data_IF_752438913682
#
_entry.id   IF_752438913682
#
_cell.length_a   1.000
_cell.length_b   1.000
_cell.length_c   1.000
_cell.angle_alpha   90.00
_cell.angle_beta   90.00
_cell.angle_gamma   90.00
#
_symmetry.space_group_name_H-M   'P 1'
#
loop_
_entity.id
_entity.type
_entity.pdbx_description
1 polymer ?
#
# COMPACT_ATOMS: atom_id res chain seq x y z
N UNK A 1 -14.69 27.25 6.30
CA UNK A 1 -14.38 26.03 6.47
C UNK A 1 -14.42 25.53 7.77
N UNK A 2 -15.78 25.13 8.70
CA UNK A 2 -15.52 24.40 10.04
C UNK A 2 -14.17 23.44 10.03
N UNK A 3 -13.19 23.98 11.41
CA UNK A 3 -11.80 23.12 11.62
C UNK A 3 -12.42 21.37 11.65
N UNK A 4 -11.50 20.89 11.43
CA UNK A 4 -12.26 19.04 11.14
C UNK A 4 -11.79 18.99 12.99
N UNK A 5 -13.10 18.43 13.66
CA UNK A 5 -13.07 18.06 14.76
C UNK A 5 -11.77 16.89 15.24
N UNK A 6 -10.99 17.67 15.96
CA UNK A 6 -9.53 16.37 16.29
C UNK A 6 -8.42 17.14 16.55
N UNK A 7 -7.90 18.25 15.88
CA UNK A 7 -6.25 18.79 15.80
C UNK A 7 -5.44 17.83 15.37
N UNK A 8 -5.74 17.85 13.95
CA UNK A 8 -4.89 17.10 12.98
C UNK A 8 -3.84 17.49 12.88
N UNK A 9 -2.73 16.94 12.98
CA UNK A 9 -1.36 17.46 13.02
C UNK A 9 -0.14 16.45 12.76
N UNK A 10 1.05 16.91 12.31
CA UNK A 10 1.87 15.68 12.20
C UNK A 10 2.78 15.54 13.60
N UNK A 11 3.35 14.85 13.74
CA UNK A 11 4.28 14.68 14.78
C UNK A 11 5.14 13.82 14.68
N UNK A 12 6.49 13.36 15.45
CA UNK A 12 7.48 13.02 15.11
C UNK A 12 7.49 11.63 16.08
N UNK A 13 7.74 10.56 15.22
CA UNK A 13 7.51 9.00 16.29
C UNK A 13 8.67 9.09 16.47
N UNK A 14 8.76 7.93 17.88
CA UNK A 14 9.67 7.65 18.97
C UNK A 14 10.18 6.10 18.25
N UNK A 15 12.07 6.69 17.74
CA UNK A 15 12.45 5.65 17.04
C UNK A 15 13.34 5.41 17.75
N UNK A 16 13.90 4.55 17.44
CA UNK A 16 15.40 3.76 18.10
C UNK A 16 16.43 4.34 17.08
N UNK A 17 17.70 4.56 18.10
CA UNK A 17 19.07 5.30 17.27
C UNK A 17 19.05 4.41 15.77
N UNK A 18 18.95 3.64 15.12
CA UNK A 18 19.00 2.90 14.06
C UNK A 18 18.33 3.40 12.92
N UNK A 19 17.10 3.38 13.37
CA UNK A 19 16.01 3.61 12.71
C UNK A 19 16.22 4.96 12.22
N UNK A 20 16.32 6.16 13.45
CA UNK A 20 16.92 7.93 12.91
C UNK A 20 17.86 7.79 11.83
N UNK A 21 18.87 7.25 11.99
CA UNK A 21 20.39 6.80 11.05
C UNK A 21 19.49 6.50 9.54
N UNK A 22 18.41 5.63 9.72
CA UNK A 22 17.76 5.61 8.46
C UNK A 22 17.11 6.56 7.77
N UNK A 23 16.05 7.31 8.82
CA UNK A 23 15.33 8.83 8.55
C UNK A 23 16.40 9.49 7.73
N UNK A 24 17.57 9.93 8.60
CA UNK A 24 18.40 10.85 7.96
C UNK A 24 18.61 10.01 6.46
N UNK A 25 18.98 9.91 6.12
CA UNK A 25 19.22 9.11 4.43
C UNK A 25 18.38 9.35 3.65
N UNK A 26 18.88 10.58 2.89
CA UNK A 26 17.70 11.06 2.01
C UNK A 26 17.72 9.60 0.77
N UNK A 27 18.60 8.99 0.38
CA UNK A 27 18.86 7.58 -0.37
C UNK A 27 18.06 6.18 0.67
N UNK A 28 17.81 6.34 2.00
CA UNK A 28 16.70 5.25 2.31
C UNK A 28 15.51 5.20 2.13
N UNK A 29 15.09 3.87 2.04
CA UNK A 29 13.46 3.57 2.00
C UNK A 29 12.49 4.07 3.31
N UNK A 30 13.40 4.62 4.36
CA UNK A 30 12.73 4.76 5.56
C UNK A 30 12.85 6.10 5.92
N UNK A 31 13.35 7.36 4.56
CA UNK A 31 13.83 8.84 4.83
C UNK A 31 12.40 9.33 5.54
N UNK A 32 11.11 8.46 5.09
CA UNK A 32 9.98 9.64 5.78
C UNK A 32 9.62 9.12 7.10
N UNK A 33 10.14 7.57 7.13
CA UNK A 33 8.74 7.10 8.67
C UNK A 33 9.32 7.81 10.12
N UNK A 34 10.08 8.83 9.82
CA UNK A 34 9.99 9.40 11.36
C UNK A 34 8.57 10.14 11.44
N UNK A 35 7.69 10.70 9.96
CA UNK A 35 6.77 11.12 10.53
C UNK A 35 5.35 10.14 10.59
N UNK A 36 4.46 10.73 11.64
CA UNK A 36 3.11 10.40 11.86
C UNK A 36 1.90 10.89 12.44
N UNK A 37 0.61 10.84 12.11
CA UNK A 37 -0.18 11.67 12.10
C UNK A 37 -0.25 11.53 13.34
N UNK A 38 -1.14 12.71 14.14
CA UNK A 38 -1.58 13.21 15.39
C UNK A 38 -2.91 13.20 15.79
N UNK A 39 -3.95 12.59 15.71
CA UNK A 39 -4.87 12.73 16.07
C UNK A 39 -5.49 13.28 17.18
N UNK A 40 -5.92 13.55 18.07
CA UNK A 40 -6.50 14.21 19.33
C UNK A 40 -8.38 13.87 19.41
N UNK A 41 -8.33 12.55 19.26
CA UNK A 41 -10.18 12.02 19.34
C UNK A 41 -10.75 12.84 20.47
N UNK A 42 -11.88 13.68 20.26
CA UNK A 42 -12.79 14.51 20.78
C UNK A 42 -13.47 13.47 21.63
N UNK A 43 -14.09 13.69 22.89
CA UNK A 43 -14.20 12.97 23.94
C UNK A 43 -15.79 12.07 23.46
N UNK A 44 -16.56 12.53 22.67
CA UNK A 44 -17.85 12.32 21.98
C UNK A 44 -17.01 10.76 21.09
N UNK A 45 -16.02 10.82 20.33
CA UNK A 45 -15.73 10.44 19.51
C UNK A 45 -14.78 9.28 20.38
N UNK A 46 -14.55 9.18 21.75
CA UNK A 46 -13.46 8.50 22.38
C UNK A 46 -13.79 7.04 22.44
N UNK A 47 -14.79 6.81 22.32
CA UNK A 47 -15.64 5.16 22.14
C UNK A 47 -15.03 3.98 20.75
N UNK A 48 -15.64 5.11 19.90
CA UNK A 48 -14.89 4.48 18.56
C UNK A 48 -13.60 4.63 17.87
N UNK A 49 -13.01 6.00 18.09
CA UNK A 49 -11.74 6.03 17.51
C UNK A 49 -10.91 5.67 19.25
N UNK A 50 -10.68 4.52 19.16
CA UNK A 50 -9.81 4.23 20.35
C UNK A 50 -8.04 3.75 19.38
N UNK A 51 -7.42 4.18 20.77
CA UNK A 51 -6.19 4.15 20.92
C UNK A 51 -5.40 2.88 19.73
N UNK A 52 -6.25 1.93 19.60
CA UNK A 52 -5.68 0.96 19.01
C UNK A 52 -6.16 1.21 17.27
N UNK A 53 -7.11 1.40 17.23
CA UNK A 53 -7.47 2.20 15.68
C UNK A 53 -6.36 3.08 15.26
N UNK A 54 -6.05 4.05 16.17
CA UNK A 54 -4.49 5.56 15.92
C UNK A 54 -3.97 4.03 15.28
N UNK A 55 -3.33 2.77 16.26
CA UNK A 55 -2.03 2.48 15.82
C UNK A 55 -2.18 1.72 14.60
N UNK A 56 -3.19 1.34 14.31
CA UNK A 56 -3.72 0.92 12.90
C UNK A 56 -3.86 2.18 11.37
N UNK A 57 -3.83 3.37 11.81
CA UNK A 57 -3.86 4.26 11.01
C UNK A 57 -2.51 4.89 10.66
N UNK A 58 -1.51 4.60 11.64
CA UNK A 58 -0.39 5.16 11.62
C UNK A 58 0.34 3.94 10.96
N UNK A 59 0.42 2.65 10.97
CA UNK A 59 1.02 1.59 10.68
C UNK A 59 0.57 1.96 8.80
N UNK A 60 -0.79 1.91 8.34
CA UNK A 60 -1.06 2.51 6.70
C UNK A 60 -0.39 3.70 6.39
N UNK A 61 -0.22 4.85 7.28
CA UNK A 61 0.31 6.08 6.75
C UNK A 61 1.93 5.84 6.87
N UNK A 62 2.32 4.87 7.45
CA UNK A 62 3.42 4.76 7.43
C UNK A 62 3.87 3.98 5.98
N UNK A 63 3.47 3.18 5.46
CA UNK A 63 3.31 2.74 4.22
C UNK A 63 3.64 3.23 3.22
N UNK A 64 2.26 4.06 3.07
CA UNK A 64 1.65 5.35 2.20
C UNK A 64 2.51 6.56 2.11
N UNK A 65 3.53 6.94 3.34
CA UNK A 65 4.53 7.72 2.66
C UNK A 65 5.76 7.21 1.99
N UNK A 66 6.09 5.90 2.10
CA UNK A 66 6.93 5.04 1.50
C UNK A 66 6.75 4.87 0.04
N UNK A 67 4.97 5.00 -0.08
CA UNK A 67 4.45 4.47 -1.33
C UNK A 67 4.66 6.03 -2.19
N UNK A 68 4.77 7.03 -1.79
CA UNK A 68 4.56 8.01 -1.89
C UNK A 68 6.04 8.77 -2.66
N UNK A 69 7.19 8.14 -1.64
CA UNK A 69 8.22 8.53 -1.97
C UNK A 69 8.50 7.75 -3.33
N UNK A 70 8.06 6.37 -2.99
CA UNK A 70 8.69 5.23 -4.92
C UNK A 70 7.98 6.09 -5.76
N UNK A 71 6.72 6.40 -5.73
CA UNK A 71 5.88 7.08 -6.59
C UNK A 71 6.83 8.67 -7.00
N UNK A 72 7.13 9.01 -6.70
CA UNK A 72 8.33 10.54 -6.81
C UNK A 72 9.41 9.61 -7.53
N UNK A 73 10.16 9.20 -6.96
CA UNK A 73 11.27 8.41 -7.53
C UNK A 73 11.33 7.65 -8.94
N UNK A 74 10.23 6.99 -8.94
CA UNK A 74 10.05 6.46 -10.46
C UNK A 74 9.48 7.51 -11.30
N UNK A 75 9.00 8.38 -11.29
CA UNK A 75 8.79 9.41 -12.20
C UNK A 75 9.52 10.79 -12.89
N UNK A 76 10.60 10.64 -11.73
CA UNK A 76 12.29 11.61 -11.70
C UNK A 76 12.82 10.81 -12.35
N UNK A 77 13.38 9.47 -12.25
CA UNK A 77 13.75 8.60 -13.25
C UNK A 77 13.11 8.96 -14.44
N UNK A 78 12.29 8.41 -14.56
CA UNK A 78 11.54 8.51 -15.68
C UNK A 78 11.71 9.95 -16.87
N UNK A 79 11.67 10.88 -16.17
CA UNK A 79 11.91 12.07 -16.48
C UNK A 79 13.56 12.18 -17.30
N UNK A 80 14.51 11.76 -16.10
CA UNK A 80 15.92 11.54 -16.57
C UNK A 80 15.81 11.01 -17.70
N UNK A 81 15.71 9.78 -18.06
CA UNK A 81 16.03 8.66 -18.44
C UNK A 81 15.40 9.34 -20.29
N UNK A 82 13.64 9.48 -19.76
CA UNK A 82 13.63 10.47 -21.29
C UNK A 82 14.00 11.41 -21.65
N UNK A 83 14.70 12.43 -21.65
CA UNK A 83 15.87 13.41 -21.94
C UNK A 83 16.97 12.24 -22.09
N UNK A 84 17.35 11.89 -21.71
CA UNK A 84 18.63 10.66 -22.26
C UNK A 84 18.31 9.63 -23.45
N UNK A 85 17.27 9.61 -24.19
CA UNK A 85 17.44 8.53 -24.37
C UNK A 85 17.77 7.99 -25.78
N UNK A 86 18.37 8.88 -26.46
CA UNK A 86 19.36 8.39 -27.58
C UNK A 86 20.63 7.80 -27.23
N UNK A 87 21.23 8.36 -25.51
CA UNK A 87 22.35 7.96 -25.13
C UNK A 87 22.67 7.03 -24.16
N UNK A 88 21.48 6.70 -24.19
CA UNK A 88 21.26 5.61 -22.79
C UNK A 88 21.14 4.17 -23.32
N UNK A 89 22.04 3.92 -22.42
CA UNK A 89 22.20 2.17 -22.27
C UNK A 89 20.94 1.44 -22.31
N UNK A 90 20.39 0.35 -22.74
CA UNK A 90 19.25 -0.36 -23.00
C UNK A 90 18.79 -0.78 -21.82
N UNK A 91 19.39 -1.70 -20.69
CA UNK A 91 19.61 -2.25 -19.55
C UNK A 91 18.67 -0.86 -18.80
N UNK A 92 19.65 0.02 -18.24
CA UNK A 92 19.10 1.59 -18.01
C UNK A 92 17.11 2.08 -18.02
N UNK A 93 17.37 1.92 -19.19
CA UNK A 93 16.04 2.60 -19.84
C UNK A 93 14.82 1.11 -19.62
N UNK A 94 15.07 -0.33 -19.60
CA UNK A 94 14.75 -1.23 -19.08
C UNK A 94 13.96 -1.39 -17.61
N UNK A 95 15.20 -1.20 -16.70
CA UNK A 95 14.74 -0.95 -15.56
C UNK A 95 14.40 -0.30 -14.85
N UNK A 96 14.09 1.50 -15.38
CA UNK A 96 13.31 2.30 -15.48
C UNK A 96 11.59 2.48 -15.69
N UNK A 97 11.48 1.76 -17.02
CA UNK A 97 10.35 1.16 -17.46
C UNK A 97 9.73 0.32 -16.57
N UNK A 98 10.29 -0.91 -15.66
CA UNK A 98 9.75 -2.14 -15.39
C UNK A 98 9.69 -1.86 -14.02
N UNK A 99 10.80 -1.07 -13.47
CA UNK A 99 10.25 -0.39 -12.44
C UNK A 99 8.90 0.97 -11.81
N UNK A 100 9.29 1.57 -12.93
CA UNK A 100 7.86 2.44 -12.90
C UNK A 100 6.48 1.43 -12.80
N UNK A 101 6.21 0.57 -14.12
CA UNK A 101 5.43 -0.42 -14.19
C UNK A 101 5.03 -0.71 -13.01
N UNK A 102 6.07 -1.34 -12.33
CA UNK A 102 6.09 -2.26 -10.87
C UNK A 102 5.27 -1.31 -9.97
N UNK A 103 5.89 -0.41 -9.88
CA UNK A 103 5.65 1.31 -8.69
C UNK A 103 4.10 1.27 -8.80
N UNK A 104 3.70 1.81 -9.57
CA UNK A 104 2.70 2.23 -10.69
C UNK A 104 1.28 1.35 -10.01
N UNK A 105 1.94 0.16 -10.39
CA UNK A 105 0.81 -1.37 -10.37
C UNK A 105 0.39 -1.76 -8.78
N UNK A 106 1.57 -1.32 -8.15
CA UNK A 106 1.40 -1.44 -6.63
C UNK A 106 0.73 -0.33 -5.99
N UNK A 107 1.01 0.55 -6.46
CA UNK A 107 0.60 1.69 -6.11
C UNK A 107 -1.47 2.23 -6.09
N UNK A 108 -1.83 1.57 -7.53
CA UNK A 108 -3.26 1.14 -7.91
C UNK A 108 -3.69 0.45 -7.07
N UNK A 109 -2.96 -0.81 -6.58
CA UNK A 109 -3.28 -2.19 -6.40
C UNK A 109 -4.00 -1.56 -4.53
N UNK A 110 -3.04 -0.66 -3.84
CA UNK A 110 -2.92 -0.83 -2.62
C UNK A 110 -4.17 0.51 -2.31
N UNK A 111 -4.02 1.86 -3.21
CA UNK A 111 -5.11 2.88 -3.01
C UNK A 111 -6.58 2.38 -3.74
N UNK A 112 -6.65 1.80 -5.35
CA UNK A 112 -7.66 1.77 -5.82
C UNK A 112 -8.71 0.86 -5.18
N UNK A 113 -7.81 -0.51 -4.83
CA UNK A 113 -8.68 -1.70 -4.31
C UNK A 113 -8.19 -1.67 -2.93
N UNK A 114 -7.44 -1.81 -2.79
CA UNK A 114 -6.98 -1.76 -1.12
C UNK A 114 -7.29 -1.03 -0.36
N UNK A 115 -7.48 0.47 0.08
CA UNK A 115 -8.12 1.06 0.51
C UNK A 115 -9.55 1.61 0.34
N UNK A 116 -9.41 2.15 -1.10
CA UNK A 116 -10.35 2.73 -1.44
C UNK A 116 -12.28 1.80 -1.45
N UNK A 117 -12.37 0.01 -1.84
CA UNK A 117 -13.03 -0.66 -1.60
C UNK A 117 -13.07 -0.86 -0.21
N UNK A 118 -12.58 -1.07 0.45
CA UNK A 118 -13.21 -1.15 2.12
C UNK A 118 -13.49 -0.42 2.96
N UNK A 119 -12.75 0.93 2.49
CA UNK A 119 -12.98 2.51 3.09
C UNK A 119 -14.47 2.82 2.59
N UNK A 120 -15.00 2.59 1.40
CA UNK A 120 -16.44 3.08 0.26
C UNK A 120 -17.43 2.41 0.89
N UNK A 121 -16.90 1.05 1.58
CA UNK A 121 -18.05 0.00 2.89
C UNK A 121 -18.23 0.73 3.73
N UNK A 122 -17.32 1.22 4.04
CA UNK A 122 -17.40 2.02 5.70
C UNK A 122 -18.01 3.63 5.67
N UNK A 123 -18.13 4.17 4.54
CA UNK A 123 -18.83 5.62 4.04
C UNK A 123 -20.11 5.34 4.27
N UNK A 124 -20.71 4.16 2.71
CA UNK A 124 -21.71 3.79 2.89
C UNK A 124 -22.58 3.35 4.31
N UNK A 125 -21.52 2.74 5.00
CA UNK A 125 -22.69 2.58 6.53
C UNK A 125 -22.57 3.77 7.43
N UNK A 126 -22.31 4.42 7.36
CA UNK A 126 -22.30 6.08 7.98
C UNK A 126 -23.28 6.59 7.26
N UNK A 127 -23.64 6.99 6.32
CA UNK A 127 -23.94 7.56 5.50
C UNK A 127 -25.83 6.94 5.95
N UNK A 128 -26.18 6.12 5.80
CA UNK A 128 -27.04 5.13 6.47
C UNK A 128 -27.55 5.27 7.68
N UNK A 129 -26.57 5.41 8.51
CA UNK A 129 -26.27 6.11 9.87
C UNK A 129 -26.64 7.32 10.23
N UNK A 130 -26.38 8.01 9.54
CA UNK A 130 -26.70 9.58 9.12
C UNK A 130 -28.18 9.98 8.77
N UNK A 131 -28.66 8.75 7.78
CA UNK A 131 -29.94 8.90 6.93
C UNK A 131 -30.90 8.89 8.27
N UNK A 132 -30.61 7.80 8.73
CA UNK A 132 -31.98 7.39 9.69
C UNK A 132 -31.78 8.28 11.16
N UNK A 133 -30.55 8.92 11.45
CA UNK A 133 -30.57 9.90 12.91
C UNK A 133 -31.43 10.88 11.94
N UNK A 134 -31.02 11.64 10.71
CA UNK A 134 -31.59 12.80 10.41
C UNK A 134 -33.41 12.70 10.38
N UNK A 135 -33.88 11.50 9.96
CA UNK A 135 -35.16 11.50 9.58
C UNK A 135 -35.95 11.54 11.00
N UNK A 136 -35.86 12.36 11.86
CA UNK A 136 -36.84 12.57 13.49
C UNK A 136 -38.33 11.86 13.12
N UNK A 137 -38.82 11.22 12.38
CA UNK A 137 -40.17 11.41 12.40
C UNK A 137 -40.42 9.85 12.49
N UNK A 138 -39.77 8.81 12.73
CA UNK A 138 -39.87 7.45 12.91
C UNK A 138 -39.43 7.08 14.11
N UNK A 139 -39.85 6.56 14.93
CA UNK A 139 -39.33 5.76 16.46
C UNK A 139 -38.91 4.81 15.88
N UNK A 140 -39.35 3.95 15.41
CA UNK A 140 -38.97 2.18 15.17
C UNK A 140 -37.79 2.38 14.08
N UNK A 141 -37.46 3.45 13.64
CA UNK A 141 -36.37 3.65 12.87
C UNK A 141 -35.03 3.35 13.74
N UNK A 142 -35.46 4.05 15.18
CA UNK A 142 -33.94 4.06 16.21
C UNK A 142 -34.03 2.46 16.99
N UNK A 143 -35.20 1.81 16.88
CA UNK A 143 -34.99 0.22 17.32
C UNK A 143 -33.70 -0.46 16.17
N UNK A 144 -33.74 0.01 15.03
CA UNK A 144 -32.69 -0.58 13.90
C UNK A 144 -31.50 -0.06 13.96
N UNK A 145 -31.01 1.24 14.48
CA UNK A 145 -29.56 1.90 15.22
C UNK A 145 -28.84 1.43 15.19
N UNK A 146 -27.93 0.81 14.82
CA UNK A 146 -26.55 -0.11 15.71
C UNK A 146 -26.26 0.95 16.61
N UNK A 147 -25.49 -0.18 17.97
CA UNK A 147 -24.90 0.82 18.68
C UNK A 147 -23.14 1.34 18.43
N UNK A 148 -22.74 2.18 19.09
CA UNK A 148 -21.57 2.56 18.60
C UNK A 148 -20.66 1.89 18.94
N UNK A 149 -20.65 0.56 19.77
CA UNK A 149 -20.10 -0.64 19.72
C UNK A 149 -19.84 -1.22 18.49
N UNK A 150 -20.80 -1.62 17.76
CA UNK A 150 -20.97 -2.52 16.48
C UNK A 150 -20.32 -1.23 15.38
N UNK A 151 -20.66 -0.14 15.64
CA UNK A 151 -20.32 1.28 14.72
C UNK A 151 -18.46 0.93 15.07
N UNK A 152 -18.05 0.78 15.99
CA UNK A 152 -16.50 1.15 16.29
C UNK A 152 -15.67 -0.84 16.06
N UNK A 153 -16.39 -1.75 15.76
CA UNK A 153 -16.07 -3.13 15.56
C UNK A 153 -16.18 -3.14 14.16
N UNK A 154 -17.37 -2.20 13.71
CA UNK A 154 -17.03 -2.32 12.08
C UNK A 154 -15.93 -2.06 11.20
N UNK A 155 -15.76 -0.72 12.37
CA UNK A 155 -14.36 0.65 11.49
C UNK A 155 -13.31 -0.34 11.98
N UNK A 156 -13.00 -1.05 12.83
CA UNK A 156 -11.68 -2.04 13.04
C UNK A 156 -11.74 -3.17 12.21
N UNK A 157 -12.64 -3.57 12.32
CA UNK A 157 -12.57 -4.58 10.80
C UNK A 157 -12.41 -4.11 8.98
N UNK A 158 -12.88 -2.94 9.02
CA UNK A 158 -12.23 -2.12 7.78
C UNK A 158 -10.74 -1.69 7.69
N UNK A 159 -10.59 -1.58 8.81
CA UNK A 159 -8.73 -1.36 8.84
C UNK A 159 -8.28 -2.40 8.97
N UNK A 160 -8.83 -3.51 9.55
CA UNK A 160 -8.27 -4.94 9.14
C UNK A 160 -7.82 -5.25 7.92
N UNK A 161 -9.28 -4.86 7.40
CA UNK A 161 -9.09 -5.13 5.81
C UNK A 161 -8.56 -4.54 5.00
N UNK A 162 -8.11 -3.52 5.18
CA UNK A 162 -7.64 -2.63 4.41
C UNK A 162 -5.73 -2.90 5.10
N UNK A 163 -5.32 -3.21 6.20
CA UNK A 163 -4.07 -3.28 6.73
C UNK A 163 -3.82 -5.03 5.82
N UNK A 164 -4.62 -5.88 5.40
CA UNK A 164 -4.99 -7.13 4.73
C UNK A 164 -4.05 -7.03 3.28
N UNK A 165 -5.09 -6.10 3.00
CA UNK A 165 -4.62 -5.85 1.55
C UNK A 165 -3.42 -5.11 1.25
N UNK A 166 -3.26 -4.65 2.07
CA UNK A 166 -1.38 -3.54 2.03
C UNK A 166 -0.53 -4.44 2.41
N UNK A 167 -0.45 -5.74 3.28
CA UNK A 167 0.41 -6.82 3.57
C UNK A 167 0.52 -5.99 4.81
N UNK A 168 0.25 -5.58 5.63
CA UNK A 168 0.44 -5.30 7.09
C UNK A 168 0.46 -6.41 8.19
N UNK A 169 -0.11 -7.14 7.95
CA UNK A 169 -0.23 -8.48 8.63
C UNK A 169 1.16 -9.10 9.07
N UNK A 170 1.38 -9.38 10.48
CA UNK A 170 2.57 -10.37 10.72
C UNK A 170 2.56 -11.48 9.68
N UNK A 171 1.43 -11.94 9.44
CA UNK A 171 2.15 -13.15 8.69
C UNK A 171 2.26 -13.09 7.27
N UNK A 172 2.33 -11.86 7.09
CA UNK A 172 2.22 -11.00 5.12
C UNK A 172 3.87 -10.46 5.80
N UNK A 173 4.16 -10.38 6.44
CA UNK A 173 5.16 -9.81 6.76
C UNK A 173 7.00 -10.25 5.91
N UNK A 174 6.96 -11.52 5.57
CA UNK A 174 7.70 -11.83 4.36
C UNK A 174 8.02 -11.47 2.79
N UNK A 175 6.22 -10.84 2.39
CA UNK A 175 5.78 -10.36 1.26
C UNK A 175 6.33 -9.04 1.31
N UNK A 176 5.73 -8.41 2.51
CA UNK A 176 6.33 -6.87 2.38
C UNK A 176 7.72 -6.68 2.45
N UNK A 177 8.60 -7.04 3.06
CA UNK A 177 9.89 -6.66 2.98
C UNK A 177 10.22 -7.07 2.15
N UNK A 178 9.73 -8.18 1.16
CA UNK A 178 10.60 -8.70 -0.48
C UNK A 178 10.41 -6.70 -1.16
N UNK A 179 9.24 -6.15 -0.97
CA UNK A 179 8.26 -5.25 -1.11
C UNK A 179 9.21 -4.27 -1.16
N UNK A 180 9.64 -3.81 -0.04
CA UNK A 180 10.57 -3.04 0.85
C UNK A 180 12.25 -3.37 0.16
N UNK A 181 12.59 -4.70 -0.32
CA UNK A 181 13.68 -4.79 -0.84
C UNK A 181 13.95 -4.25 -2.22
N UNK A 182 13.03 -4.36 -3.29
CA UNK A 182 12.38 -3.78 -4.84
C UNK A 182 12.50 -2.44 -4.34
N UNK A 183 11.57 -1.97 -3.43
CA UNK A 183 11.87 -0.23 -3.50
C UNK A 183 13.47 0.05 -3.25
N UNK A 184 13.77 -0.60 -2.63
CA UNK A 184 15.18 0.19 -1.92
C UNK A 184 16.20 -0.44 -3.57
N UNK A 185 16.02 -0.98 -3.78
CA UNK A 185 16.57 -1.38 -5.45
C UNK A 185 16.56 -0.38 -6.38
N UNK A 186 15.33 -0.04 -6.88
CA UNK A 186 15.08 1.13 -7.23
C UNK A 186 15.78 2.99 -6.82
N UNK A 187 15.51 2.62 -5.79
CA UNK A 187 16.11 3.84 -4.60
C UNK A 187 17.66 3.88 -5.35
N UNK A 188 18.43 2.59 -4.70
CA UNK A 188 19.42 2.78 -5.21
C UNK A 188 20.17 3.20 -6.44
N UNK A 189 19.50 2.49 -7.29
CA UNK A 189 19.44 2.64 -8.97
C UNK A 189 19.39 4.39 -9.12
N UNK A 190 18.36 4.86 -8.25
CA UNK A 190 18.10 6.40 -8.38
C UNK A 190 19.67 6.95 -8.45
N UNK A 191 19.74 7.08 -7.21
CA UNK A 191 21.18 7.49 -7.01
C UNK A 191 22.25 7.71 -7.32
N UNK A 192 22.88 6.20 -7.99
CA UNK A 192 23.81 5.53 -8.64
C UNK A 192 23.47 6.48 -10.87
N UNK A 193 22.22 6.43 -11.15
CA UNK A 193 22.50 7.24 -12.15
C UNK A 193 22.44 8.89 -11.94
N UNK A 194 22.03 9.52 -10.74
CA UNK A 194 22.34 10.82 -10.91
C UNK A 194 24.51 10.85 -10.20
N UNK A 195 24.71 10.44 -10.08
CA UNK A 195 25.86 9.99 -9.41
C UNK A 195 27.23 9.93 -10.00
N UNK A 196 26.80 8.66 -10.53
CA UNK A 196 27.86 7.98 -11.50
C UNK A 196 28.13 8.70 -12.67
N UNK A 197 29.34 8.99 -13.89
CA UNK A 197 28.81 9.17 -15.52
C UNK A 197 28.80 8.32 -16.29
N UNK A 198 28.86 8.12 -17.83
CA UNK A 198 28.65 7.10 -18.43
C UNK A 198 30.10 6.30 -18.48
N UNK A 199 30.36 5.13 -17.98
CA UNK A 199 31.54 4.64 -17.91
C UNK A 199 31.26 3.20 -18.57
N UNK A 200 31.99 2.29 -19.15
CA UNK A 200 32.01 0.95 -19.29
C UNK A 200 31.19 0.36 -18.00
N UNK A 201 32.43 0.58 -17.38
CA UNK A 201 31.73 -0.42 -15.59
C UNK A 201 30.69 0.30 -15.13
N UNK A 202 30.25 1.23 -15.49
CA UNK A 202 28.43 1.72 -15.05
C UNK A 202 27.85 0.53 -15.34
N UNK A 203 27.40 0.38 -16.79
CA UNK A 203 26.60 -0.41 -17.30
C UNK A 203 26.81 -1.89 -16.89
N UNK A 204 27.72 -2.63 -16.99
CA UNK A 204 27.93 -3.76 -16.45
C UNK A 204 27.23 -3.86 -15.07
N UNK A 205 27.58 -2.81 -14.05
CA UNK A 205 27.16 -2.67 -12.90
C UNK A 205 25.23 -2.52 -12.82
N UNK A 206 24.95 -1.75 -13.73
CA UNK A 206 23.34 -1.23 -13.73
C UNK A 206 22.87 -2.82 -14.59
N UNK A 207 23.48 -3.46 -15.43
CA UNK A 207 22.67 -4.66 -16.10
C UNK A 207 22.81 -5.63 -14.95
N UNK A 208 23.71 -5.80 -14.02
CA UNK A 208 23.78 -6.82 -12.42
C UNK A 208 22.58 -5.78 -11.38
N UNK A 209 22.23 -4.56 -11.24
CA UNK A 209 21.18 -4.13 -10.77
C UNK A 209 19.89 -4.56 -11.27
N UNK A 210 20.00 -4.22 -12.56
CA UNK A 210 18.65 -4.87 -13.05
C UNK A 210 18.19 -6.44 -13.12
N UNK A 211 19.35 -7.31 -13.31
CA UNK A 211 18.94 -8.54 -12.97
C UNK A 211 18.87 -8.71 -11.39
N UNK A 212 19.48 -8.23 -10.71
CA UNK A 212 18.50 -8.47 -9.29
C UNK A 212 17.30 -8.17 -8.81
N UNK A 213 16.92 -6.81 -9.50
CA UNK A 213 16.15 -6.52 -8.95
C UNK A 213 14.73 -7.38 -9.84
N UNK A 214 15.21 -7.90 -11.52
CA UNK A 214 13.88 -8.66 -11.97
C UNK A 214 13.65 -9.85 -11.59
N UNK A 215 14.87 -10.22 -10.34
CA UNK A 215 14.77 -11.71 -9.79
C UNK A 215 13.73 -11.18 -8.66
N UNK A 216 14.34 -10.20 -7.85
CA UNK A 216 12.63 -9.87 -6.46
C UNK A 216 11.68 -9.94 -7.34
N UNK A 217 11.28 -9.35 -8.35
CA UNK A 217 10.22 -8.99 -8.58
C UNK A 217 9.60 -9.91 -9.01
N UNK A 218 10.37 -11.31 -9.82
CA UNK A 218 9.95 -11.92 -10.33
C UNK A 218 9.41 -13.32 -8.76
N UNK A 219 10.29 -13.42 -7.85
CA UNK A 219 10.08 -14.08 -6.42
C UNK A 219 9.18 -13.38 -5.81
N UNK A 220 8.82 -11.64 -5.91
CA UNK A 220 7.56 -11.44 -5.50
C UNK A 220 6.12 -11.85 -6.22
N UNK A 221 5.81 -11.94 -7.86
CA UNK A 221 4.63 -12.75 -7.90
C UNK A 221 4.28 -14.05 -7.59
N UNK A 222 5.75 -14.54 -8.12
CA UNK A 222 5.34 -15.70 -7.51
C UNK A 222 4.60 -16.26 -5.72
N UNK A 223 5.33 -15.35 -5.06
CA UNK A 223 4.77 -15.56 -3.33
C UNK A 223 3.31 -14.94 -4.09
N UNK A 224 2.69 -13.52 -4.57
CA UNK A 224 1.70 -13.43 -4.78
C UNK A 224 0.80 -14.22 -5.18
N UNK A 225 0.66 -15.10 -6.10
CA UNK A 225 0.58 -16.26 -7.00
C UNK A 225 0.13 -17.19 -5.98
N UNK A 226 1.20 -17.79 -5.04
CA UNK A 226 0.82 -18.40 -4.50
C UNK A 226 -0.64 -18.33 -2.90
N UNK A 227 -0.37 -16.62 -2.61
CA UNK A 227 -1.29 -16.13 -1.39
C UNK A 227 -2.37 -16.51 -2.12
N UNK A 228 -2.73 -16.01 -4.06
CA UNK A 228 -4.10 -15.80 -4.22
C UNK A 228 -4.28 -17.19 -4.44
N UNK A 229 -4.00 -18.28 -4.51
CA UNK A 229 -4.06 -19.78 -4.52
C UNK A 229 -4.73 -20.44 -3.47
N UNK A 230 -3.59 -20.12 -2.63
CA UNK A 230 -4.03 -20.78 -0.98
C UNK A 230 -5.52 -19.95 -0.58
N UNK A 231 -5.53 -18.72 -0.83
CA UNK A 231 -7.35 -18.13 -0.33
C UNK A 231 -8.53 -18.63 -0.62
N UNK A 232 -8.50 -19.20 -2.13
CA UNK A 232 -9.34 -20.14 -3.22
C UNK A 232 -9.23 -21.36 -2.45
N UNK A 233 -8.38 -22.16 -2.21
CA UNK A 233 -8.42 -23.50 -1.66
C UNK A 233 -9.23 -23.08 0.01
N UNK A 234 -8.90 -22.44 0.70
CA UNK A 234 -9.68 -22.17 1.85
C UNK A 234 -11.00 -21.64 1.72
N UNK A 235 -11.52 -21.03 0.89
CA UNK A 235 -13.09 -21.06 0.46
C UNK A 235 -13.86 -22.08 0.28
N UNK A 236 -14.35 -23.31 1.34
CA UNK A 236 -15.06 -24.51 0.98
C UNK A 236 -16.50 -23.44 0.41
N UNK A 237 -17.39 -24.10 -0.57
CA UNK A 237 -18.16 -23.34 -1.10
C UNK A 237 -19.59 -23.50 -0.12
N UNK A 238 -19.85 -22.31 0.71
CA UNK A 238 -20.83 -22.42 1.76
C UNK A 238 -21.88 -21.28 1.60
N UNK A 239 -22.89 -21.62 0.57
CA UNK A 239 -23.97 -21.03 0.57
C UNK A 239 -24.61 -20.66 1.58
N UNK A 240 -24.01 -19.78 2.31
CA UNK A 240 -24.73 -18.77 3.57
C UNK A 240 -25.31 -17.36 3.09
N UNK A 241 -26.65 -17.54 2.71
CA UNK A 241 -27.49 -16.32 2.34
C UNK A 241 -27.27 -14.68 2.64
N UNK A 242 -26.47 -14.82 4.50
CA UNK A 242 -26.11 -13.76 5.18
C UNK A 242 -24.97 -13.07 4.89
N UNK A 243 -23.83 -14.01 4.17
CA UNK A 243 -22.45 -12.63 3.85
C UNK A 243 -22.03 -12.20 2.81
N UNK A 244 -23.39 -12.23 1.77
CA UNK A 244 -23.00 -11.75 0.55
C UNK A 244 -23.17 -10.25 0.49
N UNK A 245 -23.63 -9.61 1.51
CA UNK A 245 -23.83 -8.24 1.16
C UNK A 245 -22.83 -7.29 1.98
N UNK A 246 -21.61 -8.13 2.06
CA UNK A 246 -20.28 -7.04 2.20
C UNK A 246 -19.26 -6.79 1.68
N UNK A 247 -19.45 -7.35 0.46
CA UNK A 247 -18.49 -7.11 -1.27
C UNK A 247 -16.88 -7.22 -1.19
N UNK A 248 -16.99 -8.51 -2.03
CA UNK A 248 -15.59 -8.49 -2.37
C UNK A 248 -14.49 -9.56 -1.68
N UNK A 249 -14.50 -10.48 -1.86
CA UNK A 249 -13.50 -11.39 -2.03
C UNK A 249 -11.77 -10.92 -2.26
N UNK A 250 -11.02 -10.69 -0.89
CA UNK A 250 -9.97 -10.62 -1.45
C UNK A 250 -8.81 -11.74 -2.52
N UNK A 251 -9.56 -12.61 -3.09
CA UNK A 251 -8.74 -13.51 -3.92
C UNK A 251 -9.28 -12.95 -5.37
N UNK A 252 -9.76 -11.54 -5.62
CA UNK A 252 -10.27 -10.83 -6.66
C UNK A 252 -9.36 -9.91 -6.38
N UNK A 253 -8.57 -8.89 -5.96
CA UNK A 253 -8.09 -8.04 -5.61
C UNK A 253 -6.70 -8.08 -5.77
N UNK A 254 -6.06 -9.33 -4.90
CA UNK A 254 -4.43 -9.96 -5.54
C UNK A 254 -4.58 -10.24 -7.06
N UNK A 255 -5.39 -11.24 -7.68
CA UNK A 255 -5.50 -11.71 -8.63
C UNK A 255 -5.31 -10.40 -9.73
N UNK A 256 -6.54 -9.48 -9.59
CA UNK A 256 -6.37 -8.06 -10.47
C UNK A 256 -4.76 -7.19 -10.21
N UNK A 257 -3.85 -7.18 -9.30
CA UNK A 257 -2.76 -7.09 -9.10
C UNK A 257 -1.78 -7.66 -9.84
N UNK A 258 -2.15 -9.27 -10.05
CA UNK A 258 -1.26 -10.19 -10.47
C UNK A 258 -1.06 -9.74 -12.23
N UNK A 259 -2.52 -9.65 -12.44
CA UNK A 259 -2.91 -8.99 -14.02
C UNK A 259 -1.69 -7.96 -14.61
N UNK A 260 -2.01 -6.72 -13.50
CA UNK A 260 -1.51 -5.59 -13.86
C UNK A 260 -0.27 -5.77 -13.83
N UNK A 261 0.34 -6.52 -13.01
CA UNK A 261 2.25 -6.98 -13.07
C UNK A 261 2.40 -8.21 -14.17
N UNK A 262 1.96 -8.82 -14.37
CA UNK A 262 2.05 -9.39 -15.32
C UNK A 262 1.16 -10.28 -16.43
N UNK A 263 0.54 -9.09 -17.17
CA UNK A 263 -0.42 -9.16 -18.05
C UNK A 263 0.01 -10.39 -19.26
N UNK A 264 1.46 -10.48 -18.90
CA UNK A 264 1.64 -11.26 -20.59
C UNK A 264 2.78 -12.72 -20.40
N UNK A 265 2.86 -12.76 -18.80
CA UNK A 265 3.70 -13.69 -18.03
C UNK A 265 4.80 -13.60 -18.66
N UNK A 266 5.33 -12.64 -18.88
CA UNK A 266 6.70 -11.47 -18.82
C UNK A 266 7.47 -12.46 -17.98
N UNK A 267 7.20 -12.24 -16.65
CA UNK A 267 8.13 -12.62 -15.70
C UNK A 267 8.35 -14.10 -15.37
N UNK A 268 6.99 -15.05 -16.08
CA UNK A 268 7.40 -16.33 -16.14
C UNK A 268 8.06 -16.94 -17.13
N UNK A 269 7.89 -16.46 -18.08
CA UNK A 269 8.45 -17.14 -19.53
C UNK A 269 10.11 -16.87 -19.12
N UNK A 270 10.58 -18.04 -19.04
CA UNK A 270 12.41 -18.14 -18.87
C UNK A 270 12.90 -17.58 -19.86
N UNK A 271 13.22 -16.61 -20.21
CA UNK A 271 14.33 -16.21 -21.06
C UNK A 271 15.62 -16.54 -20.85
N UNK A 272 15.63 -18.00 -21.25
CA UNK A 272 17.05 -18.91 -21.41
C UNK A 272 17.34 -17.70 -22.59
#
# INVERSE_FOLDING_TARGET
MQDLPGDLSFTVRDLSEEEIAKCVNPNSLEALDFLRLSYTTPPELSFIITPMILLQYDRIFKLMLRLLRMSYVVNSLWRLVSKRVYSMHNASYRFVREARHFVCSIESYFLDTGISSAWSSFEAKLDKIQAVLSNDADRKSYEKLESPEQLREFHSDVLQRIMTALFLRKRQEPILKLLEEIFTSVIQFSYRLRTQGDTEDDDRQTAEMYSRFKKKVQVFITVCRGLAEKSRATQPQKDSIGSKQLGLGDDSSLSQLLLKLDISDYYVKRHS
#
